data_IF_582561441741
#
_entry.id   IF_582561441741
#
_cell.length_a   1.000
_cell.length_b   1.000
_cell.length_c   1.000
_cell.angle_alpha   90.00
_cell.angle_beta   90.00
_cell.angle_gamma   90.00
#
_symmetry.space_group_name_H-M   'P 1'
#
loop_
_entity.id
_entity.type
_entity.pdbx_description
1 polymer ?
#
# COMPACT_ATOMS: atom_id res chain seq x y z
N UNK A 1 18.91 -28.98 -43.68
CA UNK A 1 18.01 -29.07 -42.49
C UNK A 1 18.44 -27.83 -41.63
N UNK A 2 19.40 -27.41 -41.61
CA UNK A 2 20.49 -26.31 -40.39
C UNK A 2 19.90 -25.10 -40.52
N UNK A 3 19.77 -24.59 -41.33
CA UNK A 3 19.23 -23.17 -41.63
C UNK A 3 18.25 -23.20 -40.88
N UNK A 4 16.51 -23.42 -41.05
CA UNK A 4 15.50 -22.56 -40.55
C UNK A 4 15.47 -22.56 -38.25
N UNK A 5 16.07 -23.65 -38.17
CA UNK A 5 16.34 -23.97 -36.94
C UNK A 5 16.85 -22.48 -35.80
N UNK A 6 18.18 -22.23 -36.30
CA UNK A 6 18.51 -21.18 -36.15
C UNK A 6 17.83 -19.56 -35.38
N UNK A 7 17.03 -19.24 -36.51
CA UNK A 7 15.69 -18.11 -36.64
C UNK A 7 14.71 -18.46 -35.49
N UNK A 8 14.41 -19.87 -35.67
CA UNK A 8 13.18 -20.20 -34.46
C UNK A 8 13.40 -19.90 -33.14
N UNK A 9 14.78 -20.27 -33.14
CA UNK A 9 15.47 -20.42 -31.37
C UNK A 9 15.66 -18.67 -31.25
N UNK A 10 16.34 -17.95 -32.04
CA UNK A 10 16.02 -16.59 -31.54
C UNK A 10 14.99 -15.53 -31.66
N UNK A 11 14.22 -16.62 -32.20
CA UNK A 11 12.75 -15.60 -32.08
C UNK A 11 12.26 -16.24 -30.68
N UNK A 12 12.52 -17.41 -30.20
CA UNK A 12 11.80 -17.92 -29.17
C UNK A 12 12.58 -17.19 -27.91
N UNK A 13 13.63 -17.02 -28.15
CA UNK A 13 14.66 -16.36 -27.10
C UNK A 13 14.21 -14.57 -26.97
N UNK A 14 13.79 -14.17 -27.77
CA UNK A 14 13.32 -12.62 -28.18
C UNK A 14 12.13 -12.44 -27.70
N UNK A 15 11.42 -12.95 -28.01
CA UNK A 15 9.98 -13.25 -27.21
C UNK A 15 10.00 -13.26 -25.63
N UNK A 16 10.71 -14.51 -24.95
CA UNK A 16 11.02 -14.84 -23.69
C UNK A 16 11.96 -13.41 -23.18
N UNK A 17 12.35 -12.72 -23.64
CA UNK A 17 13.53 -11.70 -23.19
C UNK A 17 12.40 -10.35 -23.33
N UNK A 18 11.41 -10.32 -24.61
CA UNK A 18 10.47 -9.04 -24.35
C UNK A 18 9.91 -8.93 -23.00
N UNK A 19 9.11 -10.27 -23.00
CA UNK A 19 7.86 -10.71 -22.16
C UNK A 19 8.88 -10.43 -20.77
N UNK A 20 10.01 -11.14 -20.38
CA UNK A 20 10.25 -10.89 -19.06
C UNK A 20 11.03 -9.06 -18.98
N UNK A 21 11.18 -8.44 -19.49
CA UNK A 21 11.38 -7.24 -19.95
C UNK A 21 9.81 -6.46 -19.23
N UNK A 22 9.43 -6.82 -20.22
CA UNK A 22 7.84 -6.05 -20.06
C UNK A 22 7.37 -6.15 -18.23
N UNK A 23 7.30 -7.41 -17.89
CA UNK A 23 6.94 -8.27 -16.75
C UNK A 23 7.84 -7.52 -15.57
N UNK A 24 9.22 -7.13 -15.99
CA UNK A 24 10.17 -6.70 -14.89
C UNK A 24 9.66 -5.41 -14.53
N UNK A 25 9.60 -4.43 -15.80
CA UNK A 25 8.90 -3.06 -15.74
C UNK A 25 7.68 -2.63 -15.28
N UNK A 26 6.49 -3.68 -15.12
CA UNK A 26 5.46 -3.42 -14.48
C UNK A 26 5.49 -3.80 -12.99
N UNK A 27 6.40 -4.56 -13.12
CA UNK A 27 6.21 -5.31 -11.49
C UNK A 27 7.19 -4.15 -10.85
N UNK A 28 8.37 -3.30 -11.04
CA UNK A 28 8.81 -2.25 -11.10
C UNK A 28 7.92 -0.86 -10.67
N UNK A 29 7.40 -0.66 -11.63
CA UNK A 29 5.60 0.57 -11.40
C UNK A 29 5.22 0.19 -10.63
N UNK A 30 4.91 -1.56 -9.89
CA UNK A 30 3.81 -1.40 -8.89
C UNK A 30 4.37 -1.45 -7.62
N UNK A 31 5.95 -1.95 -7.36
CA UNK A 31 6.42 -1.68 -6.16
C UNK A 31 6.69 -0.28 -6.28
N UNK A 32 6.68 0.67 -6.94
CA UNK A 32 7.02 2.44 -6.78
C UNK A 32 5.56 2.78 -6.36
N UNK A 33 4.65 2.73 -7.25
CA UNK A 33 3.36 2.97 -6.87
C UNK A 33 2.80 2.48 -5.14
N UNK A 34 2.92 1.17 -4.90
CA UNK A 34 2.33 0.85 -3.67
C UNK A 34 3.38 1.49 -2.55
N UNK A 35 4.76 1.51 -3.06
CA UNK A 35 5.51 2.21 -2.20
C UNK A 35 5.31 3.55 -1.55
N UNK A 36 4.66 4.16 -1.98
CA UNK A 36 4.29 5.64 -2.27
C UNK A 36 3.43 6.31 -1.78
N UNK A 37 2.19 5.12 -2.01
CA UNK A 37 1.01 4.88 -1.24
C UNK A 37 1.21 4.15 0.39
N UNK A 38 1.49 3.44 0.67
CA UNK A 38 2.35 3.27 1.83
C UNK A 38 2.67 4.50 2.70
N UNK A 39 3.48 5.15 2.04
CA UNK A 39 3.93 6.12 2.45
C UNK A 39 3.21 7.54 2.87
N UNK A 40 2.06 7.73 1.85
CA UNK A 40 1.31 8.61 2.15
C UNK A 40 0.33 8.55 2.71
N UNK A 41 -0.06 6.74 3.21
CA UNK A 41 -1.03 6.36 4.23
C UNK A 41 -0.68 6.50 5.46
N UNK A 42 0.54 6.06 5.69
CA UNK A 42 1.31 6.21 7.27
C UNK A 42 1.42 7.69 7.57
N UNK A 43 2.11 8.65 6.80
CA UNK A 43 1.80 9.98 6.52
C UNK A 43 0.52 10.40 7.36
N UNK A 44 -0.37 10.24 6.88
CA UNK A 44 -1.96 10.88 7.18
C UNK A 44 -2.41 10.34 8.28
N UNK A 45 -1.66 9.16 8.55
CA UNK A 45 -2.15 8.42 9.67
C UNK A 45 -1.43 9.46 10.94
N UNK A 46 -0.61 9.22 11.35
CA UNK A 46 0.24 9.49 11.73
C UNK A 46 -0.19 10.90 11.75
N UNK A 47 -0.52 11.60 11.60
CA UNK A 47 -0.94 13.09 11.50
C UNK A 47 -2.14 13.00 11.88
N UNK A 48 -3.22 12.27 11.96
CA UNK A 48 -4.53 12.21 12.34
C UNK A 48 -4.49 11.56 13.59
N UNK A 49 -3.38 11.01 14.08
CA UNK A 49 -3.15 10.91 15.42
C UNK A 49 -2.87 11.50 16.33
N UNK A 50 -1.99 12.84 15.52
CA UNK A 50 -1.01 13.79 16.62
C UNK A 50 -2.29 14.58 16.47
N UNK A 51 -2.69 14.89 15.53
CA UNK A 51 -4.24 15.86 15.55
C UNK A 51 -5.19 15.60 16.75
N UNK A 52 -5.70 14.19 17.00
CA UNK A 52 -6.49 13.55 17.97
C UNK A 52 -5.71 13.89 19.33
N UNK A 53 -4.37 14.15 19.46
CA UNK A 53 -3.70 13.37 20.78
C UNK A 53 -3.71 15.02 21.44
N UNK A 54 -3.46 16.17 20.56
CA UNK A 54 -4.02 17.47 21.11
C UNK A 54 -5.11 18.07 21.08
N UNK A 55 -6.35 17.01 21.20
CA UNK A 55 -7.66 17.43 22.18
C UNK A 55 -8.16 18.55 21.20
N UNK A 56 -7.74 18.23 19.87
CA UNK A 56 -8.12 19.43 18.85
C UNK A 56 -9.52 19.30 18.39
N UNK A 57 -10.11 17.84 18.22
CA UNK A 57 -11.51 16.93 17.46
C UNK A 57 -12.18 16.31 19.12
N UNK A 58 -13.18 15.92 18.73
CA UNK A 58 -13.68 15.17 19.66
C UNK A 58 -14.17 14.06 18.39
N UNK A 59 -13.58 13.12 18.18
CA UNK A 59 -14.30 12.09 16.95
C UNK A 59 -15.48 11.41 17.47
N UNK A 60 -16.73 11.96 16.82
CA UNK A 60 -17.89 11.20 17.11
C UNK A 60 -18.22 10.31 15.71
N UNK A 61 -17.47 9.43 15.73
CA UNK A 61 -17.54 8.69 14.44
C UNK A 61 -17.51 9.02 13.08
N UNK A 62 -16.49 10.23 13.22
CA UNK A 62 -16.37 10.73 11.66
C UNK A 62 -16.61 12.07 11.79
N UNK A 63 -17.99 12.40 12.32
CA UNK A 63 -19.08 13.44 12.48
C UNK A 63 -18.18 14.95 13.19
N UNK A 64 -17.52 14.48 14.07
CA UNK A 64 -16.92 15.93 14.91
C UNK A 64 -15.37 16.25 14.06
N UNK A 65 -14.69 15.58 13.31
CA UNK A 65 -14.35 16.18 12.12
C UNK A 65 -14.45 16.92 10.56
N UNK A 66 -15.83 16.48 10.43
CA UNK A 66 -16.62 16.90 9.72
C UNK A 66 -17.21 18.19 9.81
N UNK A 67 -17.73 18.59 10.88
CA UNK A 67 -18.42 20.40 11.53
C UNK A 67 -16.91 20.88 11.82
N UNK A 68 -15.92 20.52 12.34
CA UNK A 68 -14.79 21.47 13.43
C UNK A 68 -14.13 22.39 12.18
N UNK A 69 -13.69 21.36 10.89
CA UNK A 69 -12.22 22.00 9.75
C UNK A 69 -12.79 21.69 8.84
N UNK A 70 -12.70 21.77 7.89
CA UNK A 70 -12.26 21.30 6.01
C UNK A 70 -10.82 20.91 6.01
N UNK A 71 -9.97 21.39 6.59
CA UNK A 71 -8.93 20.61 6.19
C UNK A 71 -8.54 19.52 7.01
N UNK A 72 -9.39 18.87 7.74
CA UNK A 72 -9.42 17.76 8.32
C UNK A 72 -10.54 16.96 7.77
N UNK A 73 -10.77 17.13 6.90
CA UNK A 73 -12.07 16.33 6.20
C UNK A 73 -11.55 16.10 4.86
N UNK A 74 -10.81 16.74 4.41
CA UNK A 74 -9.51 16.92 3.16
C UNK A 74 -8.91 15.74 3.35
N UNK A 75 -7.90 15.41 4.84
CA UNK A 75 -7.00 14.65 5.25
C UNK A 75 -8.04 12.87 5.23
N UNK A 76 -9.14 12.73 5.99
CA UNK A 76 -9.55 11.78 5.67
C UNK A 76 -10.39 11.41 4.35
N UNK A 77 -11.06 12.13 3.70
CA UNK A 77 -10.72 11.47 2.37
C UNK A 77 -9.82 10.87 1.90
N UNK A 78 -8.90 11.76 2.06
CA UNK A 78 -7.60 11.25 1.56
C UNK A 78 -6.67 9.90 2.06
N UNK A 79 -6.97 9.48 3.13
CA UNK A 79 -6.61 8.43 3.90
C UNK A 79 -7.64 6.96 3.50
N UNK A 80 -9.45 7.73 3.28
CA UNK A 80 -9.86 6.44 2.67
C UNK A 80 -9.70 6.29 1.23
N UNK A 81 -9.42 7.48 0.16
CA UNK A 81 -8.78 7.34 -0.79
C UNK A 81 -7.52 6.41 -1.22
N UNK A 82 -6.68 6.62 -0.55
CA UNK A 82 -5.40 5.54 -0.18
C UNK A 82 -5.42 4.27 0.26
N UNK A 83 -6.51 4.21 1.07
CA UNK A 83 -6.78 2.84 1.67
C UNK A 83 -7.25 1.98 0.46
N UNK A 84 -8.51 2.45 -0.39
CA UNK A 84 -9.15 2.08 -1.20
C UNK A 84 -8.06 1.82 -2.58
N UNK A 85 -7.21 2.85 -2.94
CA UNK A 85 -5.92 2.70 -3.94
C UNK A 85 -4.85 1.31 -3.36
N UNK A 86 -4.86 1.29 -2.41
CA UNK A 86 -3.90 -0.16 -1.93
C UNK A 86 -4.91 -1.44 -2.32
N UNK A 87 -6.16 -1.36 -1.54
CA UNK A 87 -7.13 -2.60 -1.42
C UNK A 87 -6.85 -2.87 -2.87
N UNK A 88 -6.97 -1.91 -4.21
CA UNK A 88 -7.01 -2.48 -5.20
C UNK A 88 -5.39 -2.58 -5.96
N UNK A 89 -4.83 -2.35 -5.59
CA UNK A 89 -3.50 -2.73 -6.07
C UNK A 89 -2.90 -3.77 -5.55
N UNK A 90 -3.30 -4.33 -4.46
CA UNK A 90 -3.19 -5.61 -4.01
C UNK A 90 -3.32 -6.69 -4.05
N UNK A 91 -3.09 -7.62 -4.37
CA UNK A 91 -3.54 -9.35 -4.72
C UNK A 91 -4.15 -9.84 -3.54
N UNK A 92 -5.23 -9.87 -3.98
CA UNK A 92 -6.31 -10.76 -2.48
C UNK A 92 -6.26 -12.10 -2.48
N UNK A 93 -5.51 -13.08 -3.27
CA UNK A 93 -5.18 -14.21 -2.99
C UNK A 93 -3.64 -14.33 -2.25
N UNK A 94 -2.54 -13.15 -2.01
CA UNK A 94 -1.88 -13.31 -1.48
C UNK A 94 -1.69 -13.19 0.10
N UNK A 95 -1.96 -14.25 0.99
CA UNK A 95 -1.47 -13.23 2.54
C UNK A 95 -1.34 -12.98 2.91
N UNK A 96 -0.27 -12.66 2.55
CA UNK A 96 0.70 -11.31 3.05
C UNK A 96 0.04 -9.69 3.04
N UNK A 97 -0.83 -10.00 1.57
CA UNK A 97 -1.55 -9.10 1.16
C UNK A 97 -3.10 -8.62 2.03
N UNK A 98 -3.75 -9.60 2.02
CA UNK A 98 -4.95 -9.71 2.86
C UNK A 98 -4.51 -8.80 4.23
N UNK A 99 -3.55 -9.68 4.98
CA UNK A 99 -2.96 -9.10 6.32
C UNK A 99 -2.55 -7.70 6.31
N UNK A 100 -2.09 -6.88 5.08
CA UNK A 100 -1.89 -5.66 4.90
C UNK A 100 -2.95 -4.88 4.87
N UNK A 101 -4.52 -5.59 4.33
CA UNK A 101 -5.65 -4.47 4.32
C UNK A 101 -5.78 -4.71 5.49
N UNK A 102 -6.08 -5.66 6.15
CA UNK A 102 -6.76 -6.12 7.52
C UNK A 102 -5.80 -4.89 8.62
N UNK A 103 -4.38 -5.10 8.41
CA UNK A 103 -4.00 -4.13 9.33
C UNK A 103 -4.74 -2.59 8.97
N UNK A 104 -4.77 -2.52 7.97
CA UNK A 104 -5.31 -1.07 7.76
C UNK A 104 -6.52 -0.72 8.03
N UNK A 105 -7.12 -1.28 7.86
CA UNK A 105 -8.52 -1.64 8.15
C UNK A 105 -8.81 -1.22 10.03
N UNK A 106 -7.73 -1.80 10.24
CA UNK A 106 -7.75 -2.35 12.05
C UNK A 106 -7.57 -0.21 12.37
N UNK A 107 -6.59 0.06 11.95
CA UNK A 107 -5.71 1.09 12.27
C UNK A 107 -6.41 2.13 11.49
N UNK A 108 -7.49 1.99 10.55
CA UNK A 108 -8.50 3.27 10.10
C UNK A 108 -9.69 3.30 11.29
N UNK A 109 -9.82 2.00 11.95
CA UNK A 109 -11.64 1.70 12.30
C UNK A 109 -11.14 2.59 14.14
N UNK A 110 -9.38 2.04 14.32
CA UNK A 110 -9.06 2.88 15.96
C UNK A 110 -9.43 4.48 15.72
N UNK A 111 -8.68 5.01 14.55
CA UNK A 111 -8.90 5.92 14.38
C UNK A 111 -9.87 7.13 14.73
N UNK A 112 -11.11 6.40 14.11
CA UNK A 112 -12.35 6.85 14.79
C UNK A 112 -13.06 6.84 15.59
N UNK A 113 -12.63 5.83 16.51
CA UNK A 113 -13.06 5.27 18.12
C UNK A 113 -12.85 6.49 18.84
N UNK A 114 -13.57 7.08 19.65
CA UNK A 114 -13.91 8.23 20.88
C UNK A 114 -12.41 7.75 21.45
N UNK A 115 -11.94 6.11 21.75
CA UNK A 115 -11.08 6.05 23.15
C UNK A 115 -9.61 6.23 22.86
N UNK A 116 -8.82 6.40 23.92
CA UNK A 116 -7.00 6.85 24.00
C UNK A 116 -6.44 5.29 23.59
N UNK A 117 -6.71 4.80 22.28
CA UNK A 117 -6.15 3.93 21.45
C UNK A 117 -5.25 4.65 20.52
N UNK A 118 -4.51 5.12 21.38
CA UNK A 118 -3.50 6.17 20.47
C UNK A 118 -2.04 5.46 20.16
N UNK A 119 -2.13 4.75 20.72
CA UNK A 119 -0.83 3.55 20.80
C UNK A 119 -0.61 2.66 20.34
N UNK A 120 -2.37 2.17 20.59
CA UNK A 120 -2.47 0.84 19.04
C UNK A 120 -2.39 1.23 17.70
N UNK A 121 -2.84 2.41 17.59
CA UNK A 121 -2.94 2.88 16.30
C UNK A 121 -1.75 3.38 15.87
N UNK A 122 -0.73 3.29 16.96
CA UNK A 122 0.85 3.82 16.28
C UNK A 122 1.20 2.68 16.55
N UNK A 123 1.10 1.13 17.30
CA UNK A 123 1.41 -0.13 16.82
C UNK A 123 0.96 -0.71 15.75
N UNK A 124 -0.20 -0.39 15.06
CA UNK A 124 -0.82 -0.61 14.00
C UNK A 124 0.15 0.18 12.46
N UNK A 125 -0.13 1.19 12.87
CA UNK A 125 1.19 1.82 11.84
C UNK A 125 2.52 1.48 11.73
N UNK A 126 3.12 0.83 12.98
CA UNK A 126 4.34 0.21 12.80
C UNK A 126 3.88 -1.27 12.07
N UNK A 127 3.09 -2.05 12.62
CA UNK A 127 2.90 -3.27 11.58
C UNK A 127 2.59 -2.76 10.14
N UNK A 128 2.59 -2.35 9.72
CA UNK A 128 1.79 -1.59 8.41
C UNK A 128 3.08 -1.39 7.55
N UNK A 129 3.69 -0.39 7.92
CA UNK A 129 5.19 -0.19 7.84
C UNK A 129 5.82 -1.73 7.55
N UNK A 130 5.88 -2.38 8.40
CA UNK A 130 6.88 -3.91 8.25
C UNK A 130 6.37 -4.49 7.81
N UNK A 131 5.12 -4.90 7.73
CA UNK A 131 4.56 -5.72 6.76
C UNK A 131 4.87 -5.36 5.22
N UNK A 132 4.52 -3.90 4.86
CA UNK A 132 4.39 -3.09 3.42
C UNK A 132 6.02 -3.33 2.86
N UNK A 133 6.98 -3.55 3.90
CA UNK A 133 8.26 -3.40 3.72
C UNK A 133 8.71 -5.08 3.53
N UNK A 134 8.23 -6.17 3.96
CA UNK A 134 8.39 -7.35 3.70
C UNK A 134 8.01 -7.61 2.36
N UNK A 135 6.47 -7.14 1.94
CA UNK A 135 6.12 -7.34 0.51
C UNK A 135 6.85 -6.54 -0.73
N UNK A 136 7.32 -5.48 -0.41
CA UNK A 136 8.20 -4.76 -0.94
C UNK A 136 9.58 -5.57 -1.54
N UNK A 137 10.33 -5.61 -0.29
CA UNK A 137 11.02 -6.86 -0.54
C UNK A 137 11.77 -7.95 -1.40
N UNK A 138 10.27 -8.74 -1.16
CA UNK A 138 9.77 -9.92 -1.74
C UNK A 138 9.17 -9.85 -3.08
N UNK A 139 8.84 -8.52 -3.37
CA UNK A 139 8.91 -8.10 -4.67
C UNK A 139 9.91 -7.66 -5.67
N UNK A 140 10.58 -7.04 -4.87
CA UNK A 140 12.26 -6.58 -5.32
C UNK A 140 13.13 -8.28 -5.95
N UNK A 141 13.32 -8.96 -5.02
CA UNK A 141 13.73 -10.02 -5.35
C UNK A 141 13.06 -11.09 -6.49
N UNK A 142 11.63 -10.80 -6.57
CA UNK A 142 11.49 -10.94 -7.94
C UNK A 142 11.53 -10.54 -9.58
N UNK A 143 11.71 -9.38 -9.05
CA UNK A 143 12.23 -8.26 -10.09
C UNK A 143 13.54 -8.45 -10.81
N UNK A 144 14.59 -8.92 -9.31
CA UNK A 144 15.97 -9.41 -9.76
C UNK A 144 16.27 -10.56 -10.21
N UNK A 145 15.11 -11.60 -10.02
CA UNK A 145 15.23 -12.93 -10.61
C UNK A 145 14.78 -12.73 -11.91
N UNK A 146 13.97 -11.99 -12.13
CA UNK A 146 13.44 -12.31 -13.93
C UNK A 146 11.56 -12.82 -13.49
N UNK A 147 11.55 -13.14 -12.44
CA UNK A 147 10.12 -14.02 -12.40
C UNK A 147 8.88 -13.26 -11.69
#
# INVERSE_FOLDING_TARGET
>A
MASIVGPLVTLAVAKRQFNATVLSANRQKWIETLRDMLAELISLLVAAVTIKAMGKIKWDRGLGPISSDPALLQKLERIVLVQWKIRLLTNPNEPDHLDLNQLIDRAFKRLQAEGTEDEATESDIENITRLGQAILKREWARVKRGI
#
